data_IF_555762658301
#
_entry.id   IF_555762658301
#
_cell.length_a   1.000
_cell.length_b   1.000
_cell.length_c   1.000
_cell.angle_alpha   90.00
_cell.angle_beta   90.00
_cell.angle_gamma   90.00
#
_symmetry.space_group_name_H-M   'P 1'
#
loop_
_entity.id
_entity.type
_entity.pdbx_description
1 polymer ?
#
# COMPACT_ATOMS: atom_id res chain seq x y z
N UNK A 1 -33.62 -21.55 37.10
CA UNK A 1 -32.34 -21.08 36.45
C UNK A 1 -32.67 -20.05 35.15
N UNK A 2 -32.30 -18.67 35.85
CA UNK A 2 -32.73 -17.57 34.36
C UNK A 2 -32.35 -17.39 33.40
N UNK A 3 -33.38 -16.45 32.25
CA UNK A 3 -33.38 -16.18 31.23
C UNK A 3 -32.74 -15.24 31.10
N UNK A 4 -32.10 -15.25 29.35
CA UNK A 4 -31.03 -14.82 28.26
C UNK A 4 -31.33 -13.14 28.92
N UNK A 5 -30.05 -12.50 28.45
CA UNK A 5 -29.76 -11.22 27.77
C UNK A 5 -28.22 -11.38 26.64
N UNK A 6 -28.74 -10.94 25.71
CA UNK A 6 -28.30 -10.58 24.68
C UNK A 6 -27.79 -8.91 24.98
N UNK A 7 -26.35 -8.94 24.27
CA UNK A 7 -26.05 -7.90 24.33
C UNK A 7 -25.52 -7.16 23.01
N UNK A 8 -25.90 -6.54 22.67
CA UNK A 8 -26.06 -5.69 21.25
C UNK A 8 -24.72 -4.51 21.38
N UNK A 9 -23.80 -4.29 19.86
CA UNK A 9 -22.63 -4.12 19.69
C UNK A 9 -22.60 -2.73 19.91
N UNK A 10 -22.26 -1.84 19.98
CA UNK A 10 -21.39 -0.23 19.73
C UNK A 10 -19.79 0.05 19.94
N UNK A 11 -19.71 -0.11 18.55
CA UNK A 11 -18.29 -0.18 17.95
C UNK A 11 -18.76 1.35 16.98
N UNK A 12 -18.07 2.81 17.04
CA UNK A 12 -18.59 3.09 16.49
C UNK A 12 -17.07 3.69 15.65
N UNK A 13 -17.03 3.50 14.21
CA UNK A 13 -15.93 3.29 13.17
C UNK A 13 -15.99 4.94 13.37
N UNK A 14 -14.52 5.32 13.47
CA UNK A 14 -13.86 6.48 13.18
C UNK A 14 -13.15 6.31 11.40
N UNK A 15 -13.97 6.65 10.16
CA UNK A 15 -13.58 6.52 9.08
C UNK A 15 -11.91 7.79 9.04
N UNK A 16 -10.65 7.20 8.76
CA UNK A 16 -10.03 8.25 8.80
C UNK A 16 -9.84 8.22 7.30
N UNK A 17 -10.28 8.73 6.21
CA UNK A 17 -10.21 9.27 5.17
C UNK A 17 -9.16 10.60 4.96
N UNK A 18 -7.60 10.39 4.81
CA UNK A 18 -7.58 11.04 4.36
C UNK A 18 -7.11 11.45 3.14
N UNK A 19 -7.85 11.75 2.37
CA UNK A 19 -7.38 12.20 0.76
C UNK A 19 -6.15 13.53 0.75
N UNK A 20 -5.31 13.01 -0.07
CA UNK A 20 -3.95 13.93 -0.53
C UNK A 20 -5.00 14.64 -1.84
N UNK A 21 -5.59 15.59 -1.29
CA UNK A 21 -5.87 16.84 -2.68
C UNK A 21 -4.42 17.52 -3.03
N UNK A 22 -3.73 17.41 -3.97
CA UNK A 22 -2.66 18.25 -4.70
C UNK A 22 -3.98 19.46 -5.14
N UNK A 23 -3.92 20.43 -4.89
CA UNK A 23 -4.16 22.11 -5.09
C UNK A 23 -3.30 22.76 -5.83
N UNK A 24 -2.92 22.01 -7.21
CA UNK A 24 -2.70 23.14 -7.77
C UNK A 24 -2.80 24.53 -8.29
N UNK A 25 -2.53 25.59 -7.61
CA UNK A 25 -3.49 26.71 -7.68
C UNK A 25 -2.72 27.56 -8.78
N UNK A 26 -3.02 27.30 -9.73
CA UNK A 26 -2.26 28.20 -11.30
C UNK A 26 -2.81 30.18 -10.78
N UNK A 27 -2.38 30.81 -10.18
CA UNK A 27 -2.41 32.09 -10.42
C UNK A 27 -1.71 33.16 -11.12
N UNK A 28 -1.74 33.44 -12.38
CA UNK A 28 -0.78 34.20 -12.52
C UNK A 28 -1.04 35.54 -12.65
N UNK A 29 0.41 36.48 -12.34
CA UNK A 29 0.81 37.55 -13.23
C UNK A 29 0.42 39.06 -12.12
N UNK A 30 1.71 39.43 -11.10
CA UNK A 30 1.67 40.94 -11.33
C UNK A 30 3.47 41.36 -11.29
N UNK A 31 3.60 42.19 -12.26
CA UNK A 31 4.46 42.81 -12.59
C UNK A 31 4.31 44.17 -11.76
N UNK A 32 5.31 44.57 -11.32
CA UNK A 32 6.76 45.72 -11.37
C UNK A 32 7.69 45.50 -10.30
N UNK A 33 8.59 45.62 -10.29
CA UNK A 33 9.76 46.41 -9.53
C UNK A 33 11.59 46.03 -10.24
N UNK A 34 11.92 47.25 -10.52
CA UNK A 34 12.87 46.91 -11.09
C UNK A 34 14.35 46.65 -10.08
N UNK A 35 15.53 45.81 -9.97
CA UNK A 35 16.23 45.85 -8.93
C UNK A 35 17.27 44.37 -9.17
N UNK A 36 18.39 44.78 -9.83
CA UNK A 36 19.24 44.54 -10.54
C UNK A 36 20.45 43.65 -9.44
N UNK A 37 20.27 42.24 -9.63
CA UNK A 37 22.18 41.42 -9.74
C UNK A 37 21.83 39.96 -10.32
N UNK A 38 23.18 39.90 -11.09
CA UNK A 38 23.49 39.40 -11.63
C UNK A 38 22.84 37.33 -11.41
N UNK A 39 22.45 36.86 -11.87
CA UNK A 39 22.90 34.91 -11.75
C UNK A 39 22.10 34.58 -12.73
N UNK A 40 23.18 33.61 -13.41
CA UNK A 40 23.18 32.67 -14.50
C UNK A 40 21.80 32.10 -14.54
N UNK A 41 21.12 32.08 -15.58
CA UNK A 41 19.98 31.35 -16.17
C UNK A 41 20.39 29.65 -15.75
N UNK A 42 19.98 29.24 -14.98
CA UNK A 42 19.76 27.44 -15.27
C UNK A 42 18.17 27.64 -14.81
N UNK A 43 17.07 27.51 -15.73
CA UNK A 43 15.79 27.38 -14.70
C UNK A 43 16.01 26.05 -15.39
N UNK A 44 15.95 25.13 -14.19
CA UNK A 44 15.61 23.73 -14.55
C UNK A 44 14.29 23.51 -13.14
N UNK A 45 13.44 24.15 -13.48
CA UNK A 45 12.03 23.72 -12.56
C UNK A 45 11.66 22.35 -13.35
N UNK A 46 12.45 21.16 -13.25
CA UNK A 46 12.14 19.94 -13.19
C UNK A 46 11.39 19.76 -11.54
N UNK A 47 10.48 19.69 -11.33
CA UNK A 47 9.35 18.85 -10.20
C UNK A 47 9.63 17.56 -10.84
N UNK A 48 10.96 17.21 -10.58
CA UNK A 48 11.75 15.60 -10.36
C UNK A 48 10.13 14.67 -9.75
N UNK A 49 9.26 14.12 -10.51
CA UNK A 49 8.02 13.17 -9.92
C UNK A 49 8.90 12.28 -9.05
N UNK A 50 8.95 12.80 -7.97
CA UNK A 50 9.83 11.76 -6.83
C UNK A 50 9.57 10.19 -7.37
N UNK A 51 10.61 9.57 -8.31
CA UNK A 51 10.33 8.18 -8.39
C UNK A 51 9.98 7.23 -7.24
N UNK A 52 8.95 6.71 -7.12
CA UNK A 52 9.10 5.62 -6.09
C UNK A 52 10.13 4.28 -6.07
N UNK A 53 10.73 4.29 -4.90
CA UNK A 53 11.38 2.76 -5.09
C UNK A 53 10.73 1.66 -4.67
N UNK A 54 11.21 0.57 -5.15
CA UNK A 54 10.80 -0.91 -5.12
C UNK A 54 10.74 -0.73 -3.56
N UNK A 55 11.89 -0.39 -3.11
CA UNK A 55 12.15 -0.36 -1.18
C UNK A 55 10.71 -0.50 -0.56
N UNK A 56 10.18 1.19 -1.01
CA UNK A 56 9.31 2.23 -1.24
C UNK A 56 7.82 1.29 -1.78
N UNK A 57 7.92 0.80 -2.35
CA UNK A 57 6.49 -0.32 -2.73
C UNK A 57 5.98 -1.19 -1.78
N UNK A 58 7.16 -1.72 -1.69
CA UNK A 58 7.38 -3.46 -0.52
C UNK A 58 7.00 -2.40 1.09
N UNK A 59 7.37 -1.39 1.59
CA UNK A 59 6.86 -0.61 2.84
C UNK A 59 5.03 -0.52 2.53
N UNK A 60 4.70 -0.25 1.50
CA UNK A 60 3.24 0.41 1.53
C UNK A 60 2.48 -0.84 1.43
N UNK A 61 3.03 -2.32 0.63
CA UNK A 61 2.52 -3.76 0.11
C UNK A 61 2.20 -3.93 2.31
N UNK A 62 3.00 -3.74 3.14
CA UNK A 62 3.22 -4.19 4.35
C UNK A 62 2.62 -3.82 5.13
N UNK A 63 2.29 -2.41 4.81
CA UNK A 63 0.74 -1.34 5.76
C UNK A 63 -0.31 -1.84 4.69
N UNK A 64 -0.68 -2.09 3.65
CA UNK A 64 -1.58 -2.63 3.30
C UNK A 64 -2.71 -4.27 3.88
N UNK A 65 -1.17 -4.70 4.19
CA UNK A 65 -1.37 -6.77 4.59
C UNK A 65 -2.03 -6.13 5.66
N UNK A 66 -1.50 -5.09 7.18
CA UNK A 66 -1.89 -4.87 8.06
C UNK A 66 -3.38 -4.19 8.16
N UNK A 67 -3.80 -3.41 6.62
CA UNK A 67 -5.07 -2.61 6.92
C UNK A 67 -6.05 -4.03 6.70
N UNK A 68 -5.84 -5.33 5.47
CA UNK A 68 -6.46 -6.29 5.20
C UNK A 68 -6.72 -6.82 6.27
N UNK A 69 -6.08 -7.31 7.62
CA UNK A 69 -6.18 -7.93 8.32
C UNK A 69 -7.41 -7.38 9.05
N UNK A 70 -7.21 -5.67 9.79
CA UNK A 70 -7.50 -5.33 10.59
C UNK A 70 -9.27 -5.20 9.51
N UNK A 71 -9.63 -4.90 8.73
CA UNK A 71 -10.89 -4.91 7.80
C UNK A 71 -11.52 -6.06 8.02
N UNK A 72 -10.60 -7.71 7.87
CA UNK A 72 -11.09 -8.86 7.63
C UNK A 72 -11.69 -9.12 9.31
N UNK A 73 -11.19 -8.58 10.31
CA UNK A 73 -11.08 -9.00 12.15
C UNK A 73 -12.40 -7.65 12.22
N UNK A 74 -12.78 -6.72 11.22
CA UNK A 74 -14.17 -6.22 11.53
C UNK A 74 -14.99 -6.28 10.91
N UNK A 75 -15.07 -7.57 9.57
CA UNK A 75 -15.92 -8.14 9.06
C UNK A 75 -16.35 -7.48 7.71
N UNK A 76 -15.41 -6.70 7.44
CA UNK A 76 -15.52 -6.12 6.10
C UNK A 76 -14.37 -6.60 4.87
N UNK A 77 -14.89 -8.18 4.68
CA UNK A 77 -14.38 -8.61 3.79
C UNK A 77 -14.12 -8.00 2.05
N UNK A 78 -15.07 -7.56 2.15
CA UNK A 78 -15.13 -6.74 0.48
C UNK A 78 -14.07 -5.62 0.70
N UNK A 79 -13.86 -5.04 1.65
CA UNK A 79 -12.74 -3.63 1.74
C UNK A 79 -11.47 -4.57 1.65
N UNK A 80 -11.35 -5.77 2.94
CA UNK A 80 -10.04 -6.25 2.43
C UNK A 80 -9.82 -7.30 1.32
N UNK A 81 -10.48 -7.24 0.56
CA UNK A 81 -9.98 -7.91 -0.92
C UNK A 81 -9.77 -6.36 -1.74
N UNK A 82 -10.30 -5.40 -1.87
CA UNK A 82 -10.40 -4.28 -2.71
C UNK A 82 -8.72 -3.95 -1.96
N UNK A 83 -8.49 -4.29 -0.82
CA UNK A 83 -7.11 -3.86 -0.42
C UNK A 83 -6.02 -4.35 -0.88
N UNK A 84 -6.38 -5.85 -0.93
CA UNK A 84 -5.76 -7.36 -1.26
C UNK A 84 -5.13 -6.88 -2.78
N UNK A 85 -6.41 -6.58 -3.97
CA UNK A 85 -6.24 -6.19 -5.05
C UNK A 85 -4.78 -4.77 -5.23
N UNK A 86 -5.18 -3.75 -4.25
CA UNK A 86 -4.26 -2.56 -4.20
C UNK A 86 -2.74 -3.40 -3.89
N UNK A 87 -2.45 -4.11 -2.67
CA UNK A 87 -1.44 -4.71 -2.63
C UNK A 87 -0.49 -5.29 -3.72
N UNK A 88 -1.32 -5.99 -4.81
CA UNK A 88 -0.99 -6.20 -5.87
C UNK A 88 -0.85 -5.62 -7.03
N UNK A 89 -1.71 -4.51 -7.51
CA UNK A 89 -1.56 -4.01 -8.94
C UNK A 89 -0.63 -2.93 -8.62
N UNK A 90 -1.24 -1.93 -7.51
CA UNK A 90 -0.80 -0.56 -7.37
C UNK A 90 0.90 -0.91 -6.76
N UNK A 91 0.80 -2.08 -6.48
CA UNK A 91 2.51 -1.80 -5.73
C UNK A 91 3.09 -2.94 -6.02
N UNK A 92 2.75 -4.15 -5.96
CA UNK A 92 3.84 -5.26 -6.31
C UNK A 92 4.14 -5.42 -7.79
N UNK A 93 3.40 -5.26 -8.59
CA UNK A 93 3.59 -5.27 -10.10
C UNK A 93 5.04 -4.24 -10.14
N UNK A 94 5.01 -3.07 -9.66
CA UNK A 94 6.34 -2.30 -9.79
C UNK A 94 7.84 -3.19 -9.02
N UNK A 95 7.39 -4.28 -8.21
CA UNK A 95 8.45 -4.61 -7.99
C UNK A 95 8.99 -5.57 -8.37
N UNK A 96 8.39 -6.47 -9.24
CA UNK A 96 8.69 -7.66 -10.01
C UNK A 96 9.33 -7.65 -11.03
N UNK A 97 9.72 -6.85 -11.65
CA UNK A 97 10.79 -6.50 -12.97
C UNK A 97 11.77 -6.05 -11.65
N UNK A 98 12.18 -4.94 -10.92
CA UNK A 98 13.29 -5.02 -10.04
C UNK A 98 14.23 -6.00 -9.56
N UNK A 99 12.87 -7.17 -9.01
CA UNK A 99 13.52 -8.30 -8.01
C UNK A 99 13.81 -9.08 -9.03
N UNK A 100 13.38 -9.69 -10.44
CA UNK A 100 13.74 -10.56 -11.64
C UNK A 100 15.29 -10.04 -12.11
N UNK A 101 15.36 -8.65 -12.21
CA UNK A 101 16.99 -7.76 -12.69
C UNK A 101 17.62 -8.11 -11.03
N UNK A 102 17.56 -8.25 -10.18
CA UNK A 102 18.60 -8.37 -8.73
C UNK A 102 18.49 -10.00 -8.40
N UNK A 103 17.68 -11.34 -9.67
CA UNK A 103 18.56 -12.51 -9.62
C UNK A 103 17.58 -13.35 -9.11
N UNK A 104 16.45 -12.78 -8.17
CA UNK A 104 15.47 -13.45 -7.50
C UNK A 104 13.86 -13.62 -8.00
N UNK A 105 14.10 -14.49 -8.89
CA UNK A 105 13.33 -14.76 -10.09
C UNK A 105 11.91 -15.69 -9.50
N UNK A 106 12.49 -15.96 -9.22
CA UNK A 106 11.67 -17.67 -7.70
C UNK A 106 10.74 -17.00 -6.72
N UNK A 107 11.56 -15.69 -5.88
CA UNK A 107 11.02 -15.04 -4.90
C UNK A 107 9.96 -14.21 -5.59
N UNK A 108 10.04 -13.56 -6.64
CA UNK A 108 9.54 -12.71 -7.17
C UNK A 108 8.25 -13.62 -7.92
N UNK A 109 7.84 -14.21 -8.79
CA UNK A 109 6.98 -15.53 -8.85
C UNK A 109 6.08 -16.13 -7.67
N UNK A 110 6.81 -16.47 -6.39
CA UNK A 110 6.18 -16.90 -5.17
C UNK A 110 5.39 -15.98 -4.37
N UNK A 111 6.17 -14.30 -4.71
CA UNK A 111 5.33 -13.21 -3.94
C UNK A 111 4.11 -13.02 -4.44
N UNK A 112 4.17 -12.88 -6.22
CA UNK A 112 3.20 -12.35 -7.42
C UNK A 112 2.07 -13.47 -7.10
N UNK A 113 2.27 -14.89 -6.71
CA UNK A 113 0.89 -16.34 -7.08
C UNK A 113 0.27 -15.74 -5.24
N UNK A 114 1.01 -15.60 -4.38
CA UNK A 114 0.39 -15.23 -3.12
C UNK A 114 -0.23 -14.09 -2.51
N UNK A 115 0.21 -13.28 -3.13
CA UNK A 115 -0.75 -11.24 -3.03
C UNK A 115 -1.55 -11.71 -4.38
N UNK A 116 -1.54 -12.17 -5.23
CA UNK A 116 -2.78 -12.24 -6.94
C UNK A 116 -4.02 -12.60 -6.75
N UNK A 117 -3.15 -14.02 -5.61
CA UNK A 117 -4.02 -15.11 -5.99
C UNK A 117 -4.49 -15.77 -4.53
N UNK A 118 -3.58 -16.34 -3.97
CA UNK A 118 -4.13 -16.84 -2.45
C UNK A 118 -4.37 -16.13 -1.81
N UNK A 119 -4.08 -15.05 -1.36
CA UNK A 119 -4.53 -13.76 -0.29
C UNK A 119 -5.88 -13.56 -0.62
N UNK A 120 -6.05 -13.07 -2.00
CA UNK A 120 -7.66 -12.63 -2.72
C UNK A 120 -8.80 -13.63 -1.98
N UNK A 121 -8.09 -15.15 -2.29
CA UNK A 121 -9.10 -16.49 -2.39
C UNK A 121 -9.02 -16.94 -0.94
N UNK A 122 -8.31 -16.99 0.06
CA UNK A 122 -8.75 -16.68 1.53
C UNK A 122 -9.98 -15.84 2.16
N UNK A 123 -9.63 -14.41 1.50
CA UNK A 123 -10.30 -13.86 1.96
C UNK A 123 -11.97 -14.11 1.43
N UNK A 124 -11.89 -14.27 0.31
CA UNK A 124 -13.22 -14.77 -0.65
C UNK A 124 -13.57 -15.88 0.23
N UNK A 125 -12.79 -16.89 0.58
CA UNK A 125 -13.32 -18.27 1.22
C UNK A 125 -13.94 -17.95 2.52
N UNK A 126 -13.35 -16.62 2.93
CA UNK A 126 -13.85 -16.38 4.71
C UNK A 126 -12.98 -17.49 5.34
N UNK A 127 -11.94 -17.61 5.79
CA UNK A 127 -11.06 -18.66 5.98
C UNK A 127 -10.81 -17.82 7.79
N UNK A 128 -10.76 -18.73 8.52
CA UNK A 128 -10.32 -18.53 9.97
C UNK A 128 -9.33 -16.98 10.04
N UNK A 129 -10.15 -15.81 10.85
CA UNK A 129 -8.95 -14.90 11.00
C UNK A 129 -7.51 -15.09 11.34
N UNK A 130 -7.20 -15.70 12.32
CA UNK A 130 -5.47 -16.77 12.53
C UNK A 130 -5.08 -17.65 11.10
N UNK A 131 -6.11 -18.12 10.18
CA UNK A 131 -5.27 -18.60 9.40
C UNK A 131 -4.89 -17.60 8.28
N UNK A 132 -5.80 -16.05 8.11
CA UNK A 132 -5.62 -14.70 7.42
C UNK A 132 -4.11 -14.18 7.77
N UNK A 133 -4.09 -13.84 9.35
CA UNK A 133 -2.61 -13.72 9.96
C UNK A 133 -1.67 -14.19 9.72
N UNK A 134 -1.85 -15.54 10.10
CA UNK A 134 -0.62 -16.85 9.78
C UNK A 134 -0.34 -16.24 8.19
N UNK A 135 -1.20 -16.18 7.34
CA UNK A 135 -0.66 -16.46 5.89
C UNK A 135 -0.41 -15.08 5.47
N UNK A 136 -0.49 -13.79 5.97
CA UNK A 136 -0.22 -12.10 6.24
C UNK A 136 1.40 -12.59 6.20
N UNK A 137 1.40 -12.84 7.62
CA UNK A 137 3.09 -13.73 7.92
C UNK A 137 4.05 -14.17 7.18
N UNK A 138 3.47 -14.63 6.49
CA UNK A 138 3.75 -15.58 5.63
C UNK A 138 4.76 -14.70 4.55
N UNK A 139 3.46 -14.09 4.28
CA UNK A 139 3.93 -12.86 3.02
C UNK A 139 5.14 -11.95 3.62
N UNK A 140 4.71 -11.35 4.87
CA UNK A 140 5.65 -10.37 5.29
C UNK A 140 6.82 -10.59 5.21
N UNK A 141 7.51 -11.93 5.47
CA UNK A 141 8.20 -13.10 5.41
C UNK A 141 9.26 -12.46 4.35
N UNK A 142 8.28 -13.19 3.40
CA UNK A 142 9.12 -13.06 2.18
C UNK A 142 9.41 -11.31 1.61
N UNK A 143 8.86 -10.47 2.11
CA UNK A 143 8.65 -9.68 1.59
C UNK A 143 9.99 -8.94 2.21
N UNK A 144 10.04 -8.86 3.52
CA UNK A 144 11.38 -9.10 3.92
C UNK A 144 13.11 -9.61 3.32
N UNK A 145 12.32 -10.71 2.36
CA UNK A 145 13.60 -11.44 2.18
C UNK A 145 14.15 -10.48 0.52
N UNK A 146 12.93 -10.44 0.15
CA UNK A 146 12.72 -8.69 -1.07
C UNK A 146 13.60 -7.75 -1.00
N UNK A 147 13.30 -7.02 0.32
CA UNK A 147 13.42 -6.09 0.99
C UNK A 147 15.37 -6.30 0.84
N UNK A 148 16.15 -7.16 1.23
CA UNK A 148 17.06 -7.66 0.84
C UNK A 148 17.99 -7.66 -0.33
N UNK A 149 17.29 -8.19 -1.19
CA UNK A 149 18.10 -7.90 -2.47
C UNK A 149 17.88 -6.83 -2.89
N UNK A 150 17.50 -5.39 -2.26
CA UNK A 150 18.03 -3.98 -2.59
C UNK A 150 18.60 -3.22 -1.94
N UNK A 151 19.54 -4.06 -0.80
CA UNK A 151 19.71 -3.33 0.52
C UNK A 151 21.53 -3.61 0.06
#
# INVERSE_FOLDING_TARGET
MSIKRNSSRLILGLAFAAVLIFSAASMGKSVSAQGNNNNNATASGGETAATITPLQYIANIKQLLGEIQTEYNNGNATRAEELAVQAYLDNFENVEGPLAQAGQRDLMEQLEHMLREELRQKIRDKVSSDELAAFISTINTKLGEAEKAFS
#
